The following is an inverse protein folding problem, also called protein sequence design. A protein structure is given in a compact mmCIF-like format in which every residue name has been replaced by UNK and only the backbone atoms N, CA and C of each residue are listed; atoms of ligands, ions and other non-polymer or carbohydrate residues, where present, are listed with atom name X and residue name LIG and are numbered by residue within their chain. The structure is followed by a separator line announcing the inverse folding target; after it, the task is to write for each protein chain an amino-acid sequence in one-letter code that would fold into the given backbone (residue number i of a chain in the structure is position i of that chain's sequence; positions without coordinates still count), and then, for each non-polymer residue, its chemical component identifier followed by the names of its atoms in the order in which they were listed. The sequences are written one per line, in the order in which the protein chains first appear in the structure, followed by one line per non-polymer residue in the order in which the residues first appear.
data_IF_092837026857
#
_entry.id   IF_092837026857
#
_cell.length_a   1.000
_cell.length_b   1.000
_cell.length_c   1.000
_cell.angle_alpha   90.00
_cell.angle_beta   90.00
_cell.angle_gamma   90.00
#
_symmetry.space_group_name_H-M   'P 1'
#
loop_
_entity.id
_entity.type
_entity.pdbx_description
1 polymer ?
#
# COMPACT_ATOMS: atom_id res chain seq x y z
N UNK A 1 12.73 -35.23 30.53
CA UNK A 1 13.06 -34.15 29.90
C UNK A 1 11.65 -33.24 30.44
N UNK A 2 11.69 -32.12 30.68
CA UNK A 2 10.30 -31.29 30.80
C UNK A 2 10.26 -30.57 29.39
N UNK A 3 9.34 -31.03 28.40
CA UNK A 3 8.64 -29.47 27.91
C UNK A 3 8.35 -28.44 28.26
N UNK A 4 8.51 -27.15 27.86
CA UNK A 4 7.82 -25.89 28.21
C UNK A 4 6.70 -26.11 28.02
N UNK A 5 5.92 -25.71 29.02
CA UNK A 5 4.11 -25.77 28.92
C UNK A 5 3.38 -24.39 28.14
N UNK A 6 4.19 -23.26 27.77
CA UNK A 6 4.64 -22.34 27.38
C UNK A 6 4.84 -21.88 26.08
N UNK A 7 4.63 -21.09 25.13
CA UNK A 7 5.17 -20.64 23.34
C UNK A 7 6.38 -19.47 24.15
N UNK A 8 6.12 -18.75 25.33
CA UNK A 8 6.94 -17.54 26.08
C UNK A 8 8.04 -17.80 25.56
N UNK A 9 8.81 -19.04 25.77
CA UNK A 9 10.66 -18.90 25.90
C UNK A 9 10.69 -18.47 24.68
N UNK A 10 10.17 -18.90 23.70
CA UNK A 10 10.11 -18.75 21.92
C UNK A 10 10.07 -17.31 21.65
N UNK A 11 8.75 -16.67 22.01
CA UNK A 11 8.62 -15.52 21.92
C UNK A 11 9.52 -14.43 22.13
N UNK A 12 10.56 -14.51 23.65
CA UNK A 12 11.63 -13.89 23.76
C UNK A 12 12.53 -13.77 22.89
N UNK A 13 12.48 -14.78 22.15
CA UNK A 13 14.14 -15.12 21.32
C UNK A 13 13.95 -14.69 20.31
N UNK A 14 12.48 -14.49 19.83
CA UNK A 14 12.20 -13.62 18.46
C UNK A 14 12.26 -12.31 18.33
N UNK A 15 11.91 -11.70 19.85
CA UNK A 15 11.89 -10.64 20.15
C UNK A 15 13.21 -10.34 20.05
N UNK A 16 14.16 -10.41 20.62
CA UNK A 16 15.74 -9.89 20.97
C UNK A 16 16.03 -10.30 19.06
N UNK A 17 15.77 -11.32 18.34
CA UNK A 17 16.54 -11.12 17.20
C UNK A 17 15.34 -10.17 16.38
N UNK A 18 14.46 -10.16 16.67
CA UNK A 18 13.71 -8.53 15.56
C UNK A 18 14.36 -7.35 15.68
N UNK A 19 14.48 -7.19 17.05
CA UNK A 19 15.35 -5.89 17.75
C UNK A 19 16.82 -5.89 17.06
N UNK A 20 17.40 -6.93 17.11
CA UNK A 20 18.86 -7.15 16.24
C UNK A 20 18.86 -6.75 14.96
N UNK A 21 17.81 -7.25 14.35
CA UNK A 21 17.71 -7.20 12.53
C UNK A 21 17.15 -6.13 12.20
N UNK A 22 16.32 -5.13 13.04
CA UNK A 22 15.69 -3.84 12.68
C UNK A 22 17.10 -2.62 12.90
N UNK A 23 18.60 -2.88 13.98
CA UNK A 23 19.59 -2.23 14.15
C UNK A 23 19.89 -2.33 13.25
N UNK A 24 20.55 -3.41 12.60
CA UNK A 24 21.28 -3.96 11.42
C UNK A 24 20.57 -5.24 10.69
N UNK A 25 19.89 -5.06 9.74
CA UNK A 25 19.21 -5.24 8.66
C UNK A 25 20.26 -6.43 7.94
N UNK A 26 22.09 -6.29 7.99
CA UNK A 26 22.52 -7.24 7.39
C UNK A 26 23.27 -8.52 7.67
N UNK A 27 22.95 -8.40 8.96
CA UNK A 27 23.66 -9.38 9.88
C UNK A 27 22.48 -10.82 10.36
N UNK A 28 21.86 -10.96 9.36
CA UNK A 28 20.58 -12.04 10.06
C UNK A 28 20.85 -13.36 10.71
N UNK A 29 22.40 -14.17 9.71
CA UNK A 29 23.00 -15.16 9.95
C UNK A 29 23.98 -15.15 11.17
N UNK A 30 24.55 -14.22 11.27
CA UNK A 30 25.79 -13.89 12.38
C UNK A 30 24.39 -13.66 13.89
N UNK A 31 23.33 -13.08 13.84
CA UNK A 31 23.01 -12.46 14.84
C UNK A 31 21.96 -14.17 15.28
N UNK A 32 21.46 -14.50 14.63
CA UNK A 32 20.66 -15.95 15.09
C UNK A 32 22.00 -16.96 15.72
N UNK A 33 23.21 -17.08 15.26
CA UNK A 33 24.12 -17.94 15.53
C UNK A 33 24.45 -17.35 16.71
N UNK A 34 24.64 -15.86 17.13
CA UNK A 34 25.19 -15.10 18.40
C UNK A 34 24.08 -15.43 19.39
N UNK A 35 22.71 -15.18 19.30
CA UNK A 35 21.71 -15.28 20.31
C UNK A 35 21.46 -16.66 20.46
N UNK A 36 21.95 -17.41 19.50
CA UNK A 36 21.67 -19.20 20.10
C UNK A 36 22.95 -19.40 20.66
N UNK A 37 24.44 -19.18 20.60
CA UNK A 37 25.11 -19.02 21.43
C UNK A 37 25.16 -18.65 22.53
N UNK A 38 24.66 -17.54 22.98
CA UNK A 38 24.45 -16.94 24.02
C UNK A 38 22.88 -17.80 25.30
N UNK A 39 22.25 -18.55 24.71
CA UNK A 39 20.82 -18.76 25.20
C UNK A 39 21.24 -20.37 25.63
N UNK A 40 22.03 -20.98 25.06
CA UNK A 40 22.63 -22.65 25.10
C UNK A 40 23.63 -22.38 26.01
N UNK A 41 24.06 -21.36 26.32
CA UNK A 41 25.30 -20.98 27.29
C UNK A 41 26.52 -21.74 26.85
N UNK A 42 26.37 -21.71 25.78
CA UNK A 42 27.59 -22.53 24.49
C UNK A 42 29.09 -22.08 25.06
N UNK A 43 29.17 -20.64 25.15
CA UNK A 43 30.27 -19.89 25.96
C UNK A 43 31.01 -20.89 27.69
N UNK A 44 29.58 -21.11 28.36
CA UNK A 44 30.20 -21.05 29.61
C UNK A 44 30.60 -23.01 29.66
N UNK A 45 29.68 -23.16 28.44
CA UNK A 45 30.37 -24.94 27.90
C UNK A 45 31.46 -25.52 27.34
N UNK A 46 32.15 -24.33 26.91
CA UNK A 46 33.81 -24.61 26.22
C UNK A 46 34.42 -24.45 27.14
N UNK A 47 34.30 -23.03 28.32
CA UNK A 47 35.42 -22.80 29.23
C UNK A 47 35.37 -24.22 30.69
N UNK A 48 34.50 -24.83 30.53
CA UNK A 48 34.68 -26.10 31.27
C UNK A 48 35.21 -27.68 30.80
N UNK A 49 35.81 -27.28 29.72
CA UNK A 49 36.70 -28.18 28.92
C UNK A 49 37.82 -28.52 29.03
N UNK A 50 38.12 -29.15 28.67
CA UNK A 50 39.69 -28.92 28.67
C UNK A 50 40.52 -27.91 27.89
N UNK A 51 41.69 -27.38 28.45
CA UNK A 51 41.88 -25.96 26.98
C UNK A 51 42.59 -26.85 25.65
N UNK A 52 42.96 -27.85 25.56
CA UNK A 52 43.17 -28.04 23.98
C UNK A 52 41.85 -28.80 23.14
N UNK A 53 40.76 -29.64 23.85
CA UNK A 53 39.62 -29.62 23.60
C UNK A 53 39.16 -28.33 23.22
N UNK A 54 38.75 -27.54 23.94
CA UNK A 54 38.03 -26.07 24.05
C UNK A 54 38.99 -25.31 22.76
N UNK A 55 39.88 -25.92 22.49
CA UNK A 55 40.80 -25.04 21.15
C UNK A 55 40.31 -25.78 19.93
N UNK A 56 40.78 -27.05 20.08
CA UNK A 56 39.91 -28.10 18.99
C UNK A 56 38.68 -27.80 18.30
N UNK A 57 37.49 -27.82 18.84
CA UNK A 57 36.39 -27.41 19.19
C UNK A 57 36.19 -25.85 18.56
N UNK A 58 36.87 -25.48 18.87
CA UNK A 58 36.86 -23.46 18.04
C UNK A 58 37.33 -23.73 16.92
N UNK A 59 37.96 -24.34 16.70
CA UNK A 59 39.12 -24.30 15.15
C UNK A 59 38.37 -24.93 14.07
N UNK A 60 37.53 -26.28 14.50
CA UNK A 60 36.33 -26.52 13.86
C UNK A 60 35.07 -26.11 13.70
N UNK A 61 34.66 -24.64 14.28
CA UNK A 61 33.67 -24.00 14.56
C UNK A 61 34.09 -23.34 13.75
N UNK A 62 35.31 -22.40 13.19
CA UNK A 62 35.83 -21.69 12.97
C UNK A 62 35.78 -22.39 11.27
N UNK A 63 36.00 -22.97 11.05
CA UNK A 63 36.54 -24.18 9.75
C UNK A 63 34.63 -24.31 9.18
N UNK A 64 33.96 -24.56 9.89
CA UNK A 64 32.58 -24.83 9.44
C UNK A 64 31.64 -23.81 9.79
N UNK A 65 32.02 -22.58 10.39
CA UNK A 65 31.12 -21.08 10.32
C UNK A 65 31.32 -20.77 8.95
N UNK A 66 32.42 -20.59 8.62
CA UNK A 66 32.65 -20.45 7.32
C UNK A 66 31.70 -20.74 6.36
N UNK A 67 31.70 -22.04 5.92
CA UNK A 67 30.93 -23.01 5.01
C UNK A 67 29.26 -22.67 5.22
N UNK A 68 28.78 -22.58 6.35
CA UNK A 68 27.61 -22.48 6.78
C UNK A 68 27.58 -20.69 6.71
N UNK A 69 27.79 -20.41 7.02
CA UNK A 69 27.73 -18.71 6.01
C UNK A 69 27.71 -18.14 4.61
N UNK A 70 28.43 -19.05 4.23
CA UNK A 70 28.10 -19.22 2.53
C UNK A 70 26.92 -19.40 1.93
N UNK A 71 26.87 -21.03 2.60
CA UNK A 71 25.63 -21.55 2.52
C UNK A 71 24.61 -20.54 2.71
N UNK A 72 24.44 -19.89 4.13
CA UNK A 72 23.24 -19.33 3.95
C UNK A 72 23.18 -18.02 2.98
N UNK A 73 23.99 -16.85 2.77
CA UNK A 73 24.01 -15.94 1.52
C UNK A 73 23.51 -16.94 0.57
N UNK A 74 23.84 -18.39 -0.11
CA UNK A 74 23.54 -18.89 -1.37
C UNK A 74 21.67 -18.69 -1.59
N UNK A 75 21.52 -19.55 0.04
CA UNK A 75 20.10 -19.69 0.07
C UNK A 75 19.24 -18.31 -0.20
N UNK A 76 19.82 -17.51 0.17
CA UNK A 76 19.00 -16.45 0.53
C UNK A 76 19.20 -15.42 -0.64
N UNK A 77 19.73 -15.31 -1.70
CA UNK A 77 20.34 -15.01 -3.16
C UNK A 77 18.57 -15.41 -3.76
N UNK A 78 18.48 -16.76 -3.90
CA UNK A 78 17.39 -17.63 -4.52
C UNK A 78 16.01 -16.52 -3.95
N UNK A 79 15.97 -16.47 -2.91
CA UNK A 79 14.71 -15.81 -1.96
C UNK A 79 14.40 -14.65 -2.32
N UNK A 80 15.60 -13.95 -2.61
CA UNK A 80 15.88 -12.15 -2.97
C UNK A 80 15.32 -11.96 -4.19
N UNK A 81 15.92 -12.98 -5.32
CA UNK A 81 15.35 -12.56 -6.55
C UNK A 81 13.76 -13.25 -6.62
N UNK A 82 13.51 -13.93 -6.20
CA UNK A 82 11.87 -14.15 -6.29
C UNK A 82 11.34 -13.14 -5.76
N UNK A 83 11.36 -12.63 -4.97
CA UNK A 83 11.20 -11.10 -4.05
C UNK A 83 11.22 -10.20 -5.25
N UNK A 84 12.15 -9.61 -5.52
CA UNK A 84 12.26 -8.56 -7.00
C UNK A 84 11.89 -9.10 -7.94
N UNK A 85 11.62 -10.22 -8.58
CA UNK A 85 10.97 -10.60 -9.59
C UNK A 85 8.78 -10.61 -9.18
N UNK A 86 8.75 -10.63 -8.04
CA UNK A 86 7.17 -10.47 -7.47
C UNK A 86 6.81 -8.82 -7.17
N UNK A 87 7.67 -8.25 -6.84
CA UNK A 87 7.69 -6.90 -7.07
C UNK A 87 7.99 -6.00 -7.79
N UNK A 88 8.63 -6.81 -9.00
CA UNK A 88 8.39 -5.78 -10.55
C UNK A 88 7.41 -6.38 -11.38
N UNK A 89 6.39 -7.57 -10.94
CA UNK A 89 5.39 -7.83 -11.62
C UNK A 89 4.05 -7.24 -10.87
N UNK A 90 4.26 -6.88 -9.76
CA UNK A 90 3.20 -5.97 -9.52
C UNK A 90 3.27 -4.71 -9.21
N UNK A 91 4.27 -4.36 -9.57
CA UNK A 91 4.69 -2.92 -10.12
C UNK A 91 4.54 -2.84 -11.47
N UNK A 92 4.51 -3.55 -12.43
CA UNK A 92 3.76 -3.89 -14.15
C UNK A 92 2.17 -3.71 -13.51
N UNK A 93 1.59 -4.75 -13.31
CA UNK A 93 0.27 -4.97 -12.51
C UNK A 93 -0.62 -3.55 -11.97
N UNK A 94 0.47 -2.63 -11.22
CA UNK A 94 -0.44 -1.57 -10.39
C UNK A 94 0.04 -0.67 -12.05
N UNK A 95 1.23 -0.51 -12.63
CA UNK A 95 1.07 0.77 -13.30
C UNK A 95 0.26 0.76 -14.98
N UNK A 96 -0.57 -0.88 -15.33
CA UNK A 96 -1.21 -0.90 -16.33
C UNK A 96 -2.65 -0.84 -15.64
N UNK A 97 -2.88 -0.47 -14.51
CA UNK A 97 -3.95 -0.58 -13.63
C UNK A 97 -4.43 1.19 -13.87
N UNK A 98 -3.01 1.62 -13.21
CA UNK A 98 -2.74 3.08 -13.51
C UNK A 98 -3.15 3.86 -14.97
N UNK A 99 -2.37 3.09 -16.37
CA UNK A 99 -2.56 3.45 -17.44
C UNK A 99 -4.26 3.33 -17.80
N UNK A 100 -5.04 2.43 -17.38
CA UNK A 100 -6.43 1.85 -17.51
C UNK A 100 -7.19 3.17 -17.03
N UNK A 101 -6.39 3.54 -15.94
CA UNK A 101 -7.42 4.48 -15.11
C UNK A 101 -7.51 5.73 -15.48
N UNK A 102 -6.65 6.00 -16.17
CA UNK A 102 -5.88 7.26 -16.71
C UNK A 102 -6.64 7.30 -18.13
N UNK A 103 -6.42 6.08 -18.74
CA UNK A 103 -7.25 6.22 -19.88
C UNK A 103 -9.06 6.46 -20.02
N UNK A 104 -9.71 5.95 -18.96
CA UNK A 104 -10.88 6.08 -18.73
C UNK A 104 -11.26 7.49 -18.47
N UNK A 105 -10.40 7.96 -17.49
CA UNK A 105 -10.92 9.37 -17.00
C UNK A 105 -10.96 10.42 -18.29
N UNK A 106 -9.47 9.93 -19.27
CA UNK A 106 -9.33 10.82 -20.15
C UNK A 106 -11.05 10.69 -21.11
N UNK A 107 -11.40 9.38 -21.46
CA UNK A 107 -12.80 9.16 -21.75
C UNK A 107 -13.38 10.29 -21.27
N UNK A 108 -13.82 10.08 -19.71
CA UNK A 108 -15.30 10.53 -19.40
C UNK A 108 -14.95 12.19 -19.64
N UNK A 109 -13.31 12.82 -19.45
CA UNK A 109 -13.55 14.19 -19.54
C UNK A 109 -13.96 14.18 -21.13
N UNK A 110 -13.42 13.91 -22.00
CA UNK A 110 -13.56 14.03 -23.57
C UNK A 110 -15.24 13.81 -23.51
N UNK A 111 -16.24 12.94 -23.17
CA UNK A 111 -17.70 12.93 -23.23
C UNK A 111 -18.46 13.79 -22.67
N UNK A 112 -17.85 14.45 -21.65
CA UNK A 112 -18.29 16.20 -21.35
C UNK A 112 -18.20 17.06 -22.08
N UNK A 113 -16.93 17.07 -22.46
CA UNK A 113 -16.68 18.42 -24.23
C UNK A 113 -17.35 18.15 -25.11
N UNK A 114 -17.69 16.52 -26.01
CA UNK A 114 -18.49 16.70 -26.10
C UNK A 114 -20.06 16.74 -26.09
N UNK A 115 -20.53 16.46 -24.67
CA UNK A 115 -21.77 17.31 -24.81
C UNK A 115 -21.81 18.58 -24.24
N UNK A 116 -20.66 19.32 -24.78
CA UNK A 116 -21.11 20.91 -24.24
C UNK A 116 -20.29 21.52 -23.23
N UNK A 117 -19.43 20.88 -22.01
CA UNK A 117 -18.97 21.09 -21.22
C UNK A 117 -19.50 21.14 -19.91
N UNK A 118 -18.44 21.03 -18.50
CA UNK A 118 -18.68 20.62 -17.23
C UNK A 118 -19.80 21.94 -16.71
N UNK A 119 -20.99 21.51 -16.08
CA UNK A 119 -21.85 22.46 -15.62
C UNK A 119 -21.58 22.55 -14.26
N UNK A 120 -21.19 24.62 -14.10
CA UNK A 120 -20.70 24.83 -13.12
C UNK A 120 -21.84 25.68 -12.01
N UNK A 121 -22.81 25.91 -12.78
CA UNK A 121 -24.15 26.62 -11.85
C UNK A 121 -25.33 26.10 -12.15
N UNK A 122 -26.56 26.32 -11.23
CA UNK A 122 -28.17 25.66 -11.56
C UNK A 122 -28.54 26.26 -12.95
N UNK A 123 -27.96 27.16 -13.32
CA UNK A 123 -28.58 27.74 -15.01
C UNK A 123 -28.28 26.66 -16.26
N UNK A 124 -26.71 26.49 -15.96
CA UNK A 124 -25.84 25.51 -16.96
C UNK A 124 -26.80 23.91 -16.61
N UNK A 125 -27.50 23.76 -15.45
CA UNK A 125 -28.37 22.27 -14.86
C UNK A 125 -29.41 22.41 -15.66
N UNK A 126 -30.57 23.61 -15.46
CA UNK A 126 -30.95 23.66 -16.02
C UNK A 126 -31.82 24.09 -17.74
N UNK A 127 -30.37 24.37 -18.54
CA UNK A 127 -30.29 24.50 -20.16
C UNK A 127 -30.09 22.56 -20.37
N UNK A 128 -29.26 21.72 -19.43
CA UNK A 128 -29.34 20.50 -19.82
C UNK A 128 -31.14 19.86 -19.46
N UNK A 129 -32.01 20.05 -18.61
CA UNK A 129 -33.03 19.59 -18.49
C UNK A 129 -34.18 20.28 -19.78
N UNK A 130 -33.84 21.03 -20.83
CA UNK A 130 -34.31 21.21 -21.96
C UNK A 130 -34.08 20.44 -23.44
N UNK A 131 -32.92 19.86 -22.95
CA UNK A 131 -32.57 18.92 -24.18
C UNK A 131 -33.42 17.40 -24.21
N UNK A 132 -33.08 17.01 -25.49
CA UNK A 132 -33.66 15.85 -25.60
C UNK A 132 -32.85 14.63 -25.32
N UNK A 133 -31.44 14.93 -25.33
CA UNK A 133 -30.63 14.29 -24.62
C UNK A 133 -30.00 14.61 -22.83
N UNK A 134 -30.83 15.05 -22.52
CA UNK A 134 -31.28 15.62 -20.73
C UNK A 134 -30.03 14.31 -20.30
N UNK A 135 -30.96 13.12 -20.16
CA UNK A 135 -30.14 11.92 -19.61
C UNK A 135 -28.83 11.74 -19.66
N UNK A 136 -28.77 11.59 -20.87
CA UNK A 136 -27.52 11.38 -21.16
C UNK A 136 -26.21 11.97 -20.53
N UNK A 137 -26.48 13.27 -21.02
CA UNK A 137 -26.19 14.28 -20.33
C UNK A 137 -25.85 14.66 -19.31
N UNK A 138 -26.65 14.27 -17.91
CA UNK A 138 -26.63 14.16 -16.72
C UNK A 138 -25.77 12.93 -16.37
N UNK A 139 -26.04 11.81 -16.86
CA UNK A 139 -25.19 10.51 -16.12
C UNK A 139 -23.71 11.15 -16.32
N UNK A 140 -23.18 11.97 -17.75
CA UNK A 140 -21.93 12.16 -18.09
C UNK A 140 -21.18 13.28 -16.85
N UNK A 141 -21.91 14.24 -16.89
CA UNK A 141 -21.91 15.27 -15.56
C UNK A 141 -21.67 14.54 -14.22
N UNK A 142 -22.21 13.27 -13.90
CA UNK A 142 -22.48 12.78 -12.59
C UNK A 142 -21.16 11.58 -12.47
N UNK A 143 -20.76 10.99 -14.14
CA UNK A 143 -19.44 10.05 -13.88
C UNK A 143 -18.21 11.13 -13.63
N UNK A 144 -18.10 12.10 -13.93
CA UNK A 144 -17.33 13.27 -13.97
C UNK A 144 -17.01 13.43 -13.24
N UNK A 145 -17.72 14.28 -12.68
CA UNK A 145 -18.02 14.64 -10.62
C UNK A 145 -17.67 13.28 -10.01
N UNK A 146 -18.49 12.42 -10.38
CA UNK A 146 -17.75 11.42 -9.23
C UNK A 146 -16.29 10.51 -9.44
N UNK A 147 -15.95 10.40 -10.49
CA UNK A 147 -14.45 9.66 -10.72
C UNK A 147 -13.28 10.26 -11.12
N UNK A 148 -13.64 12.02 -11.26
CA UNK A 148 -12.60 12.94 -11.80
C UNK A 148 -12.57 14.12 -11.01
N UNK A 149 -13.64 14.54 -10.26
CA UNK A 149 -13.39 15.22 -8.97
C UNK A 149 -13.60 14.48 -7.44
N UNK A 150 -13.92 13.32 -8.15
CA UNK A 150 -13.39 12.18 -6.75
C UNK A 150 -14.79 12.73 -5.30
N UNK A 151 -15.96 12.64 -6.20
CA UNK A 151 -17.14 12.90 -5.03
C UNK A 151 -18.17 11.36 -5.06
N UNK A 152 -17.67 10.73 -4.16
CA UNK A 152 -18.04 9.08 -4.38
C UNK A 152 -19.37 9.04 -3.54
N UNK A 153 -20.03 10.42 -3.35
CA UNK A 153 -21.54 9.92 -2.88
C UNK A 153 -22.41 10.05 -3.62
N UNK A 154 -21.81 9.87 -5.34
CA UNK A 154 -22.83 10.34 -6.49
C UNK A 154 -23.17 9.07 -6.59
N UNK A 155 -24.56 8.79 -7.43
CA UNK A 155 -25.11 7.87 -8.14
C UNK A 155 -25.41 8.22 -9.51
N UNK A 156 -25.11 7.49 -10.56
CA UNK A 156 -25.48 7.56 -12.08
C UNK A 156 -26.50 6.74 -11.98
N UNK A 157 -26.94 5.72 -11.44
CA UNK A 157 -28.52 5.54 -11.36
C UNK A 157 -29.69 5.92 -11.30
N UNK A 158 -30.60 6.42 -12.28
CA UNK A 158 -32.20 6.73 -12.00
C UNK A 158 -32.67 7.67 -12.92
N UNK A 159 -33.75 8.01 -12.47
CA UNK A 159 -34.03 9.04 -13.41
C UNK A 159 -33.52 10.49 -14.00
N UNK A 160 -34.28 11.04 -14.37
CA UNK A 160 -33.39 12.37 -14.80
C UNK A 160 -33.75 13.75 -14.00
N UNK A 161 -34.68 13.59 -13.35
CA UNK A 161 -35.04 14.34 -11.95
C UNK A 161 -34.37 13.59 -10.86
N UNK A 162 -34.10 12.60 -10.83
CA UNK A 162 -33.21 12.14 -9.09
C UNK A 162 -31.44 12.83 -9.28
N UNK A 163 -31.25 12.59 -10.89
CA UNK A 163 -30.11 12.67 -11.43
C UNK A 163 -29.49 14.43 -11.39
N UNK A 164 -30.35 15.41 -11.76
CA UNK A 164 -30.56 16.68 -11.63
C UNK A 164 -30.23 17.24 -10.08
N UNK A 165 -30.85 16.58 -9.04
CA UNK A 165 -31.31 16.91 -7.66
C UNK A 165 -29.89 16.49 -7.16
N UNK A 166 -29.00 15.44 -7.87
CA UNK A 166 -27.63 14.70 -7.17
C UNK A 166 -26.47 15.65 -7.75
N UNK A 167 -26.96 16.95 -8.76
CA UNK A 167 -25.71 17.43 -9.16
C UNK A 167 -25.89 18.62 -8.79
N UNK A 168 -27.24 19.28 -8.38
CA UNK A 168 -27.23 20.44 -7.40
C UNK A 168 -26.85 20.35 -6.38
N UNK A 169 -27.00 19.20 -5.78
CA UNK A 169 -26.62 18.97 -4.52
C UNK A 169 -25.38 19.12 -4.25
N UNK A 170 -24.54 18.20 -5.38
CA UNK A 170 -23.02 18.59 -5.60
C UNK A 170 -22.53 20.31 -5.76
N UNK A 171 -23.35 20.48 -6.08
CA UNK A 171 -22.88 22.21 -6.82
C UNK A 171 -23.34 22.82 -5.30
N UNK A 172 -23.42 22.21 -4.17
CA UNK A 172 -24.18 22.81 -2.78
C UNK A 172 -25.52 24.17 -3.15
N UNK A 173 -26.29 23.73 -4.94
CA UNK A 173 -27.28 24.25 -4.48
C UNK A 173 -28.30 23.24 -3.94
N UNK A 174 -28.41 22.90 -2.13
CA UNK A 174 -29.51 22.16 -1.60
C UNK A 174 -30.68 23.46 -2.21
N UNK A 175 -32.21 22.75 -2.23
CA UNK A 175 -33.38 23.35 -2.16
C UNK A 175 -33.74 24.05 -0.81
N UNK A 176 -32.98 23.88 -0.09
CA UNK A 176 -33.94 24.60 1.39
C UNK A 176 -32.19 25.63 1.78
N UNK A 177 -31.43 25.98 1.38
CA UNK A 177 -30.52 27.18 1.43
C UNK A 177 -30.04 28.19 0.16
N UNK A 178 -30.46 29.30 0.40
CA UNK A 178 -30.20 30.40 -0.78
C UNK A 178 -28.87 31.00 -0.45
N UNK A 179 -27.95 30.25 -0.46
CA UNK A 179 -26.84 31.18 -0.39
C UNK A 179 -25.70 31.08 -1.69
N UNK A 180 -25.45 31.89 -2.32
CA UNK A 180 -24.50 31.87 -3.67
C UNK A 180 -23.39 31.19 -2.87
N UNK A 181 -22.70 30.58 -4.22
CA UNK A 181 -21.11 29.96 -4.20
C UNK A 181 -20.03 31.13 -3.43
N UNK A 182 -19.38 30.22 -2.77
CA UNK A 182 -18.03 31.57 -2.55
C UNK A 182 -17.29 32.02 -3.97
N UNK A 183 -17.44 33.15 -3.54
CA UNK A 183 -16.70 34.35 -4.43
C UNK A 183 -15.45 34.00 -4.43
N UNK A 184 -15.30 33.84 -6.04
CA UNK A 184 -13.51 33.40 -5.98
C UNK A 184 -12.42 33.83 -4.88
N UNK A 185 -11.50 33.11 -5.02
CA UNK A 185 -10.20 33.27 -4.12
C UNK A 185 -10.05 34.66 -4.13
N UNK A 186 -9.66 35.58 -3.18
CA UNK A 186 -8.37 36.46 -3.23
C UNK A 186 -7.58 35.59 -3.19
N UNK A 187 -6.03 36.01 -3.48
CA UNK A 187 -4.99 35.65 -3.80
C UNK A 187 -4.69 36.67 -2.84
N UNK A 188 -3.97 36.31 -1.79
CA UNK A 188 -3.55 37.18 -0.27
C UNK A 188 -2.00 36.95 -1.32
N UNK A 189 -1.09 37.53 -1.98
CA UNK A 189 0.05 37.96 -2.12
C UNK A 189 1.07 38.12 -0.43
#
# INVERSE_FOLDING_TARGET
MTAPLTNLTAERLFGDFDSDIFKQRRASFSRSSLNMFKHNKTGRWITKKIPTAAAHLLEEARLHGMRMQRKSREAEKDIRLKIRAKLEENLRLNNEKDVATKEKMLQMVVDILNEGGLCYTKEDVDKIMEDRKCLERLKAQIRYWKFVMNEKHLNVTGNATRLYRFLLSSLGYDSENTNPPPKKGARKQ
#
